data_IF_887895029514
#
_entry.id   IF_887895029514
#
_cell.length_a   1.000
_cell.length_b   1.000
_cell.length_c   1.000
_cell.angle_alpha   90.00
_cell.angle_beta   90.00
_cell.angle_gamma   90.00
#
_symmetry.space_group_name_H-M   'P 1'
#
loop_
_entity.id
_entity.type
_entity.pdbx_description
1 polymer ?
#
# COMPACT_ATOMS: atom_id res chain seq x y z
N UNK A 1 -4.13 25.49 -0.27
CA UNK A 1 -3.77 24.65 0.44
C UNK A 1 -2.92 23.53 0.12
N UNK A 2 -1.66 23.02 0.01
CA UNK A 2 -1.02 22.32 -0.68
C UNK A 2 -0.73 21.34 0.61
N UNK A 3 -1.30 19.68 0.30
CA UNK A 3 -1.22 18.86 1.11
C UNK A 3 0.39 18.43 0.56
N UNK A 4 1.34 18.59 1.06
CA UNK A 4 2.89 18.40 1.05
C UNK A 4 2.39 16.58 1.77
N UNK A 5 2.44 15.72 1.01
CA UNK A 5 2.79 14.32 1.29
C UNK A 5 3.79 13.86 2.11
N UNK A 6 3.96 13.28 3.39
CA UNK A 6 5.26 13.23 3.79
C UNK A 6 5.84 11.68 3.63
N UNK A 7 7.00 11.72 3.16
CA UNK A 7 7.67 10.31 2.98
C UNK A 7 7.44 9.84 3.64
N UNK A 8 6.69 9.04 3.30
CA UNK A 8 6.29 7.04 3.31
C UNK A 8 6.46 6.26 4.34
N UNK A 9 7.20 7.25 5.87
CA UNK A 9 7.14 6.68 6.97
C UNK A 9 5.78 7.00 8.05
N UNK A 10 5.18 7.78 7.87
CA UNK A 10 3.96 8.23 8.36
C UNK A 10 2.86 7.63 8.26
N UNK A 11 2.38 6.74 7.68
CA UNK A 11 0.91 5.60 7.49
C UNK A 11 1.11 4.92 8.46
N UNK A 12 1.72 4.29 8.85
CA UNK A 12 1.58 3.23 9.68
C UNK A 12 1.37 3.28 10.70
N UNK A 13 2.07 4.85 11.47
CA UNK A 13 1.57 5.51 13.23
C UNK A 13 -0.34 5.94 12.84
N UNK A 14 -0.65 6.77 12.24
CA UNK A 14 -1.69 7.04 11.71
C UNK A 14 -2.33 5.72 12.14
N UNK A 15 -2.93 4.95 11.65
CA UNK A 15 -3.65 3.77 11.98
C UNK A 15 -3.70 3.47 13.09
N UNK A 16 -2.93 3.23 14.06
CA UNK A 16 -2.74 2.91 15.13
C UNK A 16 -2.93 3.70 16.22
N UNK A 17 -2.85 4.80 15.67
CA UNK A 17 -3.54 5.94 16.62
C UNK A 17 -4.88 6.05 16.72
N UNK A 18 -5.23 6.12 15.72
CA UNK A 18 -7.00 6.25 15.24
C UNK A 18 -7.55 4.72 16.10
N UNK A 19 -7.09 3.80 15.96
CA UNK A 19 -7.72 2.28 16.14
C UNK A 19 -7.79 2.40 17.99
N UNK A 20 -7.17 3.62 18.66
CA UNK A 20 -6.54 3.06 20.11
C UNK A 20 -6.99 4.49 21.28
N UNK A 21 -7.85 5.18 20.24
CA UNK A 21 -8.60 6.06 21.03
C UNK A 21 -9.28 5.55 22.12
N UNK A 22 -10.78 5.14 21.15
CA UNK A 22 -11.95 4.36 22.39
C UNK A 22 -12.26 3.50 21.36
N UNK A 23 -13.30 2.68 22.14
CA UNK A 23 -14.15 1.44 21.29
C UNK A 23 -14.51 1.69 20.24
N UNK A 24 -15.64 3.52 20.15
CA UNK A 24 -16.05 3.71 18.76
C UNK A 24 -15.43 4.33 17.67
N UNK A 25 -14.03 4.25 17.79
CA UNK A 25 -12.99 5.24 16.93
C UNK A 25 -12.42 3.69 16.23
N UNK A 26 -12.03 3.09 16.80
CA UNK A 26 -11.64 1.47 16.52
C UNK A 26 -12.75 0.89 15.47
N UNK A 27 -13.99 0.93 16.31
CA UNK A 27 -15.08 -0.09 15.04
C UNK A 27 -14.85 0.70 14.17
N UNK A 28 -15.44 2.46 14.09
CA UNK A 28 -15.39 3.17 12.65
C UNK A 28 -13.99 2.64 12.36
N UNK A 29 -12.59 2.95 12.09
CA UNK A 29 -11.53 2.74 11.73
C UNK A 29 -11.68 1.45 11.08
N UNK A 30 -11.90 0.37 11.69
CA UNK A 30 -12.51 -0.86 11.02
C UNK A 30 -12.82 -0.84 9.77
N UNK A 31 -14.00 -0.31 10.44
CA UNK A 31 -15.58 -0.33 9.13
C UNK A 31 -15.25 0.25 7.86
N UNK A 32 -14.35 1.52 7.93
CA UNK A 32 -14.01 2.72 6.62
C UNK A 32 -13.20 2.08 5.84
N UNK A 33 -13.29 1.25 4.99
CA UNK A 33 -12.14 0.93 4.19
C UNK A 33 -11.52 1.60 3.31
N UNK A 34 -11.67 3.01 3.25
CA UNK A 34 -10.94 4.31 2.44
C UNK A 34 -9.44 4.40 3.48
N UNK A 35 -9.90 4.51 4.64
CA UNK A 35 -8.74 4.70 5.50
C UNK A 35 -7.72 3.14 5.51
N UNK A 36 -7.72 2.21 5.07
CA UNK A 36 -6.77 0.97 4.37
C UNK A 36 -6.48 0.88 3.21
N UNK A 37 -6.44 2.08 2.36
CA UNK A 37 -6.46 2.05 1.30
C UNK A 37 -5.04 2.47 0.61
N UNK A 38 -3.92 2.92 1.53
CA UNK A 38 -2.82 2.96 1.06
C UNK A 38 -2.22 1.83 1.93
N UNK A 39 -1.50 0.86 0.98
CA UNK A 39 -0.84 -0.87 1.17
C UNK A 39 0.53 -0.05 1.86
N UNK A 40 0.77 0.12 2.97
CA UNK A 40 2.45 -0.16 3.46
C UNK A 40 3.17 -1.27 3.39
N UNK A 41 4.66 -0.58 2.92
CA UNK A 41 5.52 -1.92 2.99
C UNK A 41 6.85 -1.99 3.57
N UNK A 42 6.40 -1.00 4.62
CA UNK A 42 7.71 -0.53 5.81
C UNK A 42 7.12 -1.42 7.08
N UNK A 43 6.01 -2.04 7.15
CA UNK A 43 5.95 -2.86 8.10
C UNK A 43 4.90 -3.76 7.53
N UNK A 44 4.83 -4.91 7.28
CA UNK A 44 4.54 -5.88 6.20
C UNK A 44 3.03 -6.49 6.65
N UNK A 45 3.25 -6.68 7.85
CA UNK A 45 2.18 -7.12 8.65
C UNK A 45 1.14 -6.14 8.98
N UNK A 46 1.39 -4.91 8.74
CA UNK A 46 0.10 -3.83 8.36
C UNK A 46 -0.41 -4.08 6.92
N UNK A 47 0.43 -3.94 6.13
CA UNK A 47 0.40 -3.89 4.59
C UNK A 47 -0.29 -5.04 4.45
N UNK A 48 -0.54 -5.82 5.09
CA UNK A 48 -1.66 -7.05 5.15
C UNK A 48 -3.02 -7.10 5.07
N UNK A 49 -2.88 -6.13 6.83
CA UNK A 49 -3.82 -5.97 7.25
C UNK A 49 -4.95 -4.75 6.18
N UNK A 50 -3.97 -4.07 5.95
CA UNK A 50 -4.55 -2.57 4.78
C UNK A 50 -5.21 -3.31 3.51
N UNK A 51 -4.92 -4.16 3.14
CA UNK A 51 -5.01 -4.96 1.68
C UNK A 51 -5.89 -5.85 2.40
N UNK A 52 -6.84 -6.59 3.29
CA UNK A 52 -7.44 -6.92 3.94
C UNK A 52 -8.50 -5.89 4.23
N UNK A 53 -8.31 -4.81 4.63
CA UNK A 53 -9.49 -3.98 5.25
C UNK A 53 -9.71 -3.31 4.14
N UNK A 54 -8.85 -3.13 2.94
CA UNK A 54 -9.44 -2.00 2.19
C UNK A 54 -10.67 -2.65 1.25
N UNK A 55 -11.12 -4.08 1.53
CA UNK A 55 -12.27 -4.42 0.62
C UNK A 55 -11.90 -4.53 -0.64
N UNK A 56 -13.11 -3.43 -1.09
CA UNK A 56 -13.09 -3.25 -2.74
C UNK A 56 -13.24 -1.65 -3.35
N UNK A 57 -12.54 -1.01 -2.10
CA UNK A 57 -12.01 0.58 -2.50
C UNK A 57 -10.78 0.68 -3.71
N UNK A 58 -10.79 1.62 -4.26
CA UNK A 58 -9.35 1.71 -4.76
C UNK A 58 -8.05 2.26 -3.94
N UNK A 59 -7.05 1.07 -4.52
CA UNK A 59 -6.09 1.06 -3.44
C UNK A 59 -4.56 1.70 -4.09
N UNK A 60 -3.79 2.37 -3.44
CA UNK A 60 -2.42 2.58 -3.79
C UNK A 60 -1.16 2.22 -3.18
N UNK A 61 -0.57 1.37 -3.67
CA UNK A 61 0.83 0.73 -3.71
C UNK A 61 2.02 1.42 -3.91
N UNK A 62 2.49 1.70 -2.95
CA UNK A 62 4.00 2.45 -2.82
C UNK A 62 4.84 1.74 -2.02
N UNK A 63 5.96 1.56 -2.74
CA UNK A 63 7.15 0.71 -1.92
C UNK A 63 8.09 1.67 -1.37
N UNK A 64 8.70 0.88 -0.16
CA UNK A 64 9.54 2.13 0.37
C UNK A 64 10.54 2.22 -0.41
N UNK A 65 10.86 3.67 -0.64
CA UNK A 65 12.50 4.27 -1.09
C UNK A 65 14.00 3.26 -0.71
N UNK A 66 13.17 3.47 -0.28
CA UNK A 66 14.83 3.11 1.09
C UNK A 66 14.71 1.56 1.29
N UNK A 67 16.07 1.07 0.50
CA UNK A 67 16.57 -0.27 0.53
C UNK A 67 16.48 -1.16 1.53
N UNK A 68 16.49 -0.88 2.47
CA UNK A 68 17.11 -1.08 3.93
C UNK A 68 15.40 -2.29 4.55
N UNK A 69 14.41 -1.26 4.24
CA UNK A 69 13.17 -2.33 4.30
C UNK A 69 13.11 -3.30 3.38
N UNK A 70 13.60 -3.73 2.37
CA UNK A 70 13.49 -4.21 1.36
C UNK A 70 14.27 -6.11 2.02
N UNK A 71 15.48 -5.48 2.39
CA UNK A 71 16.13 -6.67 3.17
C UNK A 71 15.70 -7.38 4.16
N UNK A 72 14.85 -6.11 4.85
CA UNK A 72 14.78 -6.64 6.61
C UNK A 72 13.58 -7.28 6.37
N UNK A 73 12.29 -6.88 5.64
CA UNK A 73 10.97 -7.11 5.88
C UNK A 73 10.66 -8.08 4.34
N UNK A 74 11.36 -8.54 3.60
CA UNK A 74 10.28 -9.61 2.91
C UNK A 74 9.07 -9.27 2.30
N UNK A 75 8.45 -8.38 1.96
CA UNK A 75 7.53 -8.00 1.63
C UNK A 75 6.61 -8.23 -0.11
N UNK A 76 7.63 -9.70 -0.86
CA UNK A 76 7.13 -9.79 -2.21
C UNK A 76 5.82 -10.70 -1.84
N UNK A 77 5.49 -10.98 -1.32
CA UNK A 77 4.17 -11.76 -1.32
C UNK A 77 3.15 -10.36 -1.09
N UNK A 78 2.98 -10.01 -0.15
CA UNK A 78 1.94 -8.75 0.07
C UNK A 78 1.94 -7.92 -1.22
N UNK A 79 3.20 -7.46 -2.44
CA UNK A 79 3.55 -7.11 -3.36
C UNK A 79 2.60 -8.30 -4.60
N UNK A 80 3.13 -9.30 -4.79
CA UNK A 80 2.15 -9.99 -5.61
C UNK A 80 0.50 -10.07 -4.86
N UNK A 81 -0.13 -10.63 -3.50
CA UNK A 81 -1.31 -9.89 -3.61
C UNK A 81 -2.09 -8.85 -3.73
N UNK A 82 -1.58 -8.05 -3.59
CA UNK A 82 -1.72 -6.70 -4.10
C UNK A 82 -1.99 -6.78 -5.79
N UNK A 83 -0.62 -6.82 -6.44
CA UNK A 83 -0.92 -7.17 -7.71
C UNK A 83 -1.65 -7.76 -8.54
N UNK A 84 -2.19 -9.06 -7.88
CA UNK A 84 -3.47 -10.06 -7.96
C UNK A 84 -5.23 -8.96 -7.88
N UNK A 85 -4.64 -7.86 -7.20
CA UNK A 85 -6.13 -6.96 -7.63
C UNK A 85 -5.96 -5.68 -8.25
N UNK A 86 -5.54 -5.83 -9.78
CA UNK A 86 -4.94 -4.81 -10.67
C UNK A 86 -6.18 -4.25 -11.25
N UNK A 87 -7.65 -4.16 -11.03
CA UNK A 87 -8.78 -3.57 -11.30
C UNK A 87 -8.88 -2.31 -10.02
N UNK A 88 -8.35 -2.27 -9.10
CA UNK A 88 -8.33 -1.37 -8.11
C UNK A 88 -7.01 -0.78 -7.87
N UNK A 89 -5.92 -1.30 -8.75
CA UNK A 89 -4.93 0.02 -8.43
C UNK A 89 -4.73 0.90 -8.86
N UNK A 90 -4.81 2.28 -7.78
CA UNK A 90 -4.60 3.77 -8.76
C UNK A 90 -3.80 4.30 -8.81
N UNK A 91 -2.40 4.26 -7.50
CA UNK A 91 -1.41 4.57 -7.53
C UNK A 91 -0.24 3.46 -7.66
N UNK A 92 0.32 3.09 -8.70
CA UNK A 92 1.48 2.24 -8.13
C UNK A 92 2.70 2.63 -8.07
N UNK A 93 3.42 2.69 -7.17
CA UNK A 93 4.83 3.32 -6.88
C UNK A 93 6.10 2.43 -6.29
N UNK A 94 6.85 1.93 -7.58
CA UNK A 94 7.22 0.81 -7.63
C UNK A 94 8.99 0.86 -7.61
N UNK A 95 10.21 0.75 -6.41
CA UNK A 95 11.23 0.71 -6.56
C UNK A 95 11.69 -0.28 -6.41
N UNK A 96 13.21 -0.52 -7.74
CA UNK A 96 13.66 -1.49 -7.83
C UNK A 96 14.81 -1.72 -8.26
N UNK A 97 15.68 -3.14 -8.60
CA UNK A 97 16.33 -3.67 -9.91
C UNK A 97 15.46 -3.73 -11.15
N UNK A 98 15.68 -3.22 -12.63
CA UNK A 98 15.26 -3.62 -13.52
C UNK A 98 14.74 -4.94 -13.89
N UNK A 99 15.08 -5.81 -13.20
CA UNK A 99 15.23 -7.34 -13.07
C UNK A 99 13.22 -7.68 -12.52
N UNK A 100 13.18 -7.03 -11.11
CA UNK A 100 12.05 -7.03 -10.63
C UNK A 100 10.78 -6.07 -11.10
N UNK A 101 11.33 -4.92 -11.60
CA UNK A 101 10.03 -4.00 -12.42
C UNK A 101 9.71 -5.11 -13.16
N UNK A 102 10.58 -5.40 -14.34
CA UNK A 102 9.78 -6.11 -15.42
C UNK A 102 9.07 -7.39 -15.10
N UNK A 103 9.40 -8.11 -13.70
CA UNK A 103 8.56 -8.99 -13.20
C UNK A 103 7.36 -9.02 -12.68
N UNK A 104 7.04 -7.83 -12.03
CA UNK A 104 6.06 -6.96 -11.32
C UNK A 104 5.17 -6.15 -12.39
N UNK A 105 5.28 -6.09 -13.56
CA UNK A 105 4.79 -5.18 -14.56
C UNK A 105 4.20 -6.02 -15.54
N UNK A 106 4.57 -7.23 -15.64
CA UNK A 106 4.00 -8.46 -16.57
C UNK A 106 2.41 -8.80 -15.51
N UNK A 107 2.39 -8.30 -14.50
CA UNK A 107 1.09 -8.86 -13.82
C UNK A 107 0.23 -7.60 -13.88
N UNK A 108 0.42 -6.34 -14.17
CA UNK A 108 -0.24 -5.21 -13.97
C UNK A 108 -0.98 -4.78 -15.91
N UNK A 109 -0.69 -5.76 -16.54
CA UNK A 109 -1.44 -5.07 -18.32
C UNK A 109 -2.62 -5.18 -18.28
N UNK A 110 -3.02 -5.92 -17.32
CA UNK A 110 -4.96 -5.77 -17.04
C UNK A 110 -5.53 -4.68 -16.35
N UNK A 111 -4.51 -3.77 -15.81
CA UNK A 111 -5.14 -2.92 -14.86
C UNK A 111 -5.90 -1.85 -15.64
N UNK A 112 -7.35 -2.07 -15.40
CA UNK A 112 -7.99 -0.59 -16.34
C UNK A 112 -8.19 0.43 -15.35
N UNK A 113 -8.19 0.53 -14.37
CA UNK A 113 -7.61 1.17 -12.85
C UNK A 113 -7.16 2.35 -12.53
N UNK A 114 -6.41 1.78 -13.46
CA UNK A 114 -4.35 2.28 -13.09
C UNK A 114 -4.71 4.40 -13.52
N UNK A 115 -4.19 5.23 -12.47
CA UNK A 115 -3.98 6.29 -12.59
C UNK A 115 -2.70 6.99 -12.98
N UNK A 116 -1.78 6.69 -12.16
CA UNK A 116 -0.30 7.17 -11.96
C UNK A 116 0.05 5.45 -11.73
N UNK A 117 1.39 5.55 -12.71
CA UNK A 117 2.65 4.86 -12.58
C UNK A 117 3.75 5.73 -12.18
N UNK A 118 4.46 5.03 -11.25
CA UNK A 118 6.15 5.52 -10.74
C UNK A 118 6.92 4.48 -10.70
N UNK A 119 8.12 4.53 -11.77
CA UNK A 119 8.91 3.73 -11.93
C UNK A 119 10.48 4.52 -11.51
N UNK A 120 11.05 4.18 -10.55
CA UNK A 120 12.29 4.85 -10.02
C UNK A 120 13.57 3.33 -9.57
#
# INVERSE_FOLDING_TARGET
MAIVEPPDVGMVKLWKQVTQVCHVWRETAINYPHLWSRISFVAPKWGVVSLERSKNVPIKVMLPRNKSYRRINGYDNLLTDALLQPDRITTLDLYGDQRNLKRWLQHIKTASSLQTLSLE
#
